data_IF_800389606751
#
_entry.id   IF_800389606751
#
_cell.length_a   1.000
_cell.length_b   1.000
_cell.length_c   1.000
_cell.angle_alpha   90.00
_cell.angle_beta   90.00
_cell.angle_gamma   90.00
#
_symmetry.space_group_name_H-M   'P 1'
#
loop_
_entity.id
_entity.type
_entity.pdbx_description
1 polymer ?
#
# COMPACT_ATOMS: atom_id res chain seq x y z
N UNK A 1 34.36 -8.89 9.64
CA UNK A 1 33.40 -9.41 8.21
C UNK A 1 33.75 -8.97 7.31
N UNK A 2 34.27 -9.42 6.04
CA UNK A 2 34.36 -8.54 4.76
C UNK A 2 33.49 -8.39 3.93
N UNK A 3 32.60 -6.91 3.71
CA UNK A 3 31.46 -6.56 3.04
C UNK A 3 31.44 -7.32 1.68
N UNK A 4 31.39 -8.39 1.36
CA UNK A 4 31.43 -8.62 0.07
C UNK A 4 30.32 -7.70 -0.65
N UNK A 5 30.51 -6.89 -1.38
CA UNK A 5 29.38 -6.19 -2.49
C UNK A 5 28.56 -7.50 -3.33
N UNK A 6 27.46 -7.91 -2.81
CA UNK A 6 27.14 -8.30 -4.01
C UNK A 6 26.97 -7.94 -5.65
N UNK A 7 27.49 -8.31 -6.52
CA UNK A 7 27.78 -8.02 -8.20
C UNK A 7 26.44 -7.31 -8.60
N UNK A 8 26.35 -5.94 -8.89
CA UNK A 8 25.65 -5.53 -9.38
C UNK A 8 24.68 -6.35 -10.96
N UNK A 9 23.24 -6.19 -10.68
CA UNK A 9 22.56 -7.29 -11.79
C UNK A 9 22.57 -6.37 -13.10
N UNK A 10 23.03 -7.28 -14.35
CA UNK A 10 23.22 -6.96 -15.67
C UNK A 10 21.99 -7.17 -16.15
N UNK A 11 21.77 -6.46 -17.11
CA UNK A 11 20.88 -6.12 -17.99
C UNK A 11 20.42 -7.85 -18.76
N UNK A 12 19.47 -8.06 -18.55
CA UNK A 12 19.25 -9.06 -19.97
C UNK A 12 19.67 -8.95 -21.30
N UNK A 13 20.73 -9.74 -22.15
CA UNK A 13 21.28 -9.28 -23.06
C UNK A 13 19.99 -9.78 -24.56
N UNK A 14 20.19 -8.67 -25.54
CA UNK A 14 19.06 -8.05 -26.82
C UNK A 14 19.34 -9.78 -27.16
N UNK A 15 19.99 -10.75 -27.43
CA UNK A 15 19.41 -12.04 -28.27
C UNK A 15 18.82 -12.93 -27.02
N UNK A 16 18.49 -12.98 -25.75
CA UNK A 16 17.94 -13.71 -24.64
C UNK A 16 16.66 -13.10 -24.58
N UNK A 17 16.25 -11.72 -24.81
CA UNK A 17 15.23 -10.97 -24.86
C UNK A 17 14.32 -11.34 -26.48
N UNK A 18 14.90 -11.14 -27.59
CA UNK A 18 14.40 -11.64 -28.89
C UNK A 18 13.99 -13.05 -28.83
N UNK A 19 14.39 -13.80 -27.90
CA UNK A 19 14.00 -15.42 -28.32
C UNK A 19 13.12 -15.58 -27.33
N UNK A 20 12.29 -14.61 -26.11
CA UNK A 20 11.72 -14.81 -25.73
C UNK A 20 10.30 -14.11 -26.21
N UNK A 21 10.49 -13.18 -27.06
CA UNK A 21 9.62 -11.99 -27.63
C UNK A 21 9.10 -13.28 -29.07
N UNK A 22 10.15 -14.05 -29.43
CA UNK A 22 9.64 -14.59 -30.57
C UNK A 22 9.02 -15.66 -30.67
N UNK A 23 9.03 -16.23 -29.09
CA UNK A 23 7.84 -17.36 -28.44
C UNK A 23 6.44 -16.91 -28.46
N UNK A 24 6.77 -15.38 -27.65
CA UNK A 24 5.28 -14.75 -27.45
C UNK A 24 4.42 -14.49 -28.54
N UNK A 25 5.64 -14.16 -29.51
CA UNK A 25 4.81 -13.56 -30.98
C UNK A 25 3.97 -14.58 -32.08
N UNK A 26 4.44 -15.73 -31.49
CA UNK A 26 3.91 -17.25 -32.01
C UNK A 26 2.57 -17.39 -30.52
N UNK A 27 2.38 -17.27 -29.63
CA UNK A 27 1.02 -16.89 -28.95
C UNK A 27 1.24 -18.81 -27.99
N UNK A 28 3.01 -18.86 -27.53
CA UNK A 28 3.57 -19.64 -27.23
C UNK A 28 3.55 -20.00 -25.69
N UNK A 29 2.28 -19.27 -25.08
CA UNK A 29 2.91 -18.20 -23.87
C UNK A 29 3.53 -19.65 -22.39
N UNK A 30 3.13 -20.93 -22.28
CA UNK A 30 4.21 -21.78 -21.60
C UNK A 30 5.42 -21.44 -21.75
N UNK A 31 5.60 -21.92 -23.04
CA UNK A 31 7.21 -22.26 -23.67
C UNK A 31 8.03 -20.77 -23.35
N UNK A 32 7.29 -19.52 -23.54
CA UNK A 32 8.00 -18.49 -23.46
C UNK A 32 8.56 -18.33 -22.00
N UNK A 33 7.25 -18.84 -21.17
CA UNK A 33 6.87 -18.77 -19.19
C UNK A 33 8.91 -19.64 -19.10
N UNK A 34 8.56 -21.09 -19.81
CA UNK A 34 9.63 -22.10 -19.46
C UNK A 34 11.31 -20.88 -19.90
N UNK A 35 11.40 -20.61 -20.93
CA UNK A 35 12.08 -20.15 -21.05
C UNK A 35 12.58 -19.15 -20.34
N UNK A 36 11.84 -18.06 -19.84
CA UNK A 36 12.37 -16.94 -19.15
C UNK A 36 12.38 -17.35 -17.37
N UNK A 37 11.86 -18.94 -17.02
CA UNK A 37 12.06 -19.44 -16.46
C UNK A 37 13.94 -19.84 -16.30
N UNK A 38 14.29 -20.18 -17.66
CA UNK A 38 15.34 -21.00 -17.71
C UNK A 38 16.59 -19.56 -17.95
N UNK A 39 16.18 -18.70 -18.21
CA UNK A 39 16.86 -17.56 -18.13
C UNK A 39 17.26 -16.77 -16.51
N UNK A 40 16.19 -17.12 -15.81
CA UNK A 40 16.44 -16.46 -14.28
C UNK A 40 17.73 -16.71 -13.79
N UNK A 41 18.26 -15.53 -13.29
CA UNK A 41 19.51 -16.03 -12.80
C UNK A 41 20.02 -14.56 -11.65
N UNK A 42 20.40 -14.44 -10.65
CA UNK A 42 20.92 -13.80 -9.78
C UNK A 42 21.47 -12.33 -10.48
N UNK A 43 22.78 -12.58 -11.08
CA UNK A 43 23.00 -11.90 -11.44
C UNK A 43 22.56 -10.85 -13.06
N UNK A 44 21.24 -11.49 -13.31
CA UNK A 44 20.51 -10.85 -14.74
C UNK A 44 19.30 -10.37 -14.12
N UNK A 45 19.31 -8.94 -14.29
CA UNK A 45 17.96 -7.86 -14.47
C UNK A 45 16.94 -8.59 -15.04
N UNK A 46 15.54 -9.04 -14.87
CA UNK A 46 14.35 -9.41 -15.69
C UNK A 46 14.23 -8.56 -16.28
N UNK A 47 13.45 -8.18 -17.60
CA UNK A 47 13.45 -7.16 -18.69
C UNK A 47 12.25 -6.53 -18.49
N UNK A 48 11.93 -5.46 -17.96
CA UNK A 48 10.59 -4.87 -17.17
C UNK A 48 9.13 -5.05 -18.22
N UNK A 49 9.35 -5.26 -19.62
CA UNK A 49 7.89 -5.89 -20.31
C UNK A 49 7.69 -7.09 -20.24
N UNK A 50 8.67 -8.19 -19.82
CA UNK A 50 8.16 -9.18 -19.54
C UNK A 50 7.28 -9.86 -18.80
N UNK A 51 8.11 -8.71 -16.95
CA UNK A 51 7.41 -8.97 -16.50
C UNK A 51 6.05 -8.12 -16.03
N UNK A 52 5.92 -7.59 -16.99
CA UNK A 52 4.52 -6.81 -17.61
C UNK A 52 3.41 -7.77 -17.92
N UNK A 53 3.95 -8.32 -18.70
CA UNK A 53 3.71 -9.97 -19.50
C UNK A 53 3.29 -10.88 -18.43
N UNK A 54 4.20 -11.11 -17.72
CA UNK A 54 3.72 -12.29 -16.52
C UNK A 54 2.59 -11.63 -15.49
N UNK A 55 2.45 -10.15 -15.34
CA UNK A 55 1.37 -9.66 -14.83
C UNK A 55 0.42 -9.84 -15.61
N UNK A 56 0.13 -9.55 -16.59
CA UNK A 56 -1.12 -9.28 -17.31
C UNK A 56 -1.70 -11.08 -17.42
N UNK A 57 -0.64 -11.73 -17.91
CA UNK A 57 -1.13 -13.10 -17.80
C UNK A 57 -1.23 -13.75 -16.19
N UNK A 58 -1.20 -13.46 -15.19
CA UNK A 58 -1.77 -13.62 -13.68
C UNK A 58 -2.55 -12.72 -13.53
N UNK A 59 -3.30 -11.67 -14.16
CA UNK A 59 -4.35 -11.12 -13.70
C UNK A 59 -5.90 -12.11 -14.39
N UNK A 60 -5.52 -12.66 -15.31
CA UNK A 60 -6.27 -13.46 -16.18
C UNK A 60 -6.92 -14.71 -15.15
N UNK A 61 -8.32 -14.74 -15.49
CA UNK A 61 -9.44 -15.91 -14.65
C UNK A 61 -8.84 -17.12 -15.26
N UNK A 62 -8.45 -17.88 -14.33
CA UNK A 62 -7.66 -19.92 -14.72
C UNK A 62 -8.92 -20.49 -15.47
N UNK A 63 -10.44 -19.81 -14.79
CA UNK A 63 -11.40 -20.33 -15.27
C UNK A 63 -11.42 -19.91 -16.96
N UNK A 64 -11.70 -20.71 -18.21
CA UNK A 64 -12.25 -20.11 -19.62
C UNK A 64 -13.45 -19.25 -18.96
N UNK A 65 -13.37 -18.27 -19.11
CA UNK A 65 -15.28 -17.59 -19.34
C UNK A 65 -15.90 -18.58 -20.18
N UNK A 66 -16.70 -19.15 -20.36
CA UNK A 66 -17.77 -19.67 -21.68
C UNK A 66 -17.98 -18.59 -21.72
N UNK A 67 -18.23 -18.27 -22.64
CA UNK A 67 -18.86 -16.85 -23.42
C UNK A 67 -20.32 -17.12 -24.12
N UNK A 68 -21.20 -17.77 -23.25
CA UNK A 68 -22.52 -18.33 -23.91
C UNK A 68 -23.32 -17.70 -24.36
N UNK A 69 -22.97 -16.59 -24.80
CA UNK A 69 -23.38 -15.22 -24.96
C UNK A 69 -23.77 -14.74 -26.29
N UNK A 70 -22.86 -15.21 -27.05
CA UNK A 70 -22.07 -15.29 -28.53
C UNK A 70 -22.10 -15.65 -29.24
N UNK A 71 -23.60 -17.11 -29.49
CA UNK A 71 -23.59 -17.85 -30.59
C UNK A 71 -23.33 -16.99 -32.17
N UNK A 72 -22.45 -17.43 -32.64
CA UNK A 72 -22.41 -16.69 -34.07
C UNK A 72 -23.83 -16.61 -35.09
N UNK A 73 -24.13 -15.95 -35.38
CA UNK A 73 -25.30 -15.66 -35.79
C UNK A 73 -24.90 -16.34 -37.41
N UNK A 74 -25.54 -16.73 -37.92
CA UNK A 74 -25.53 -17.76 -39.08
C UNK A 74 -25.48 -16.90 -40.21
N UNK A 75 -25.55 -15.55 -40.07
CA UNK A 75 -25.72 -14.92 -41.31
C UNK A 75 -24.19 -14.22 -41.68
N UNK A 76 -22.88 -14.14 -41.07
CA UNK A 76 -22.21 -13.34 -41.41
C UNK A 76 -21.23 -14.06 -42.61
N UNK A 77 -20.97 -12.88 -43.99
CA UNK A 77 -20.23 -13.45 -45.30
C UNK A 77 -18.92 -14.21 -44.72
N UNK A 78 -18.54 -15.23 -45.59
CA UNK A 78 -17.27 -15.43 -45.50
C UNK A 78 -16.00 -15.02 -46.20
N UNK A 79 -15.74 -13.74 -46.38
CA UNK A 79 -15.03 -13.32 -46.95
C UNK A 79 -13.94 -12.20 -46.62
N UNK A 80 -14.12 -12.19 -45.41
CA UNK A 80 -13.32 -11.15 -44.47
C UNK A 80 -12.64 -11.87 -43.11
N UNK A 81 -13.06 -13.28 -43.30
CA UNK A 81 -12.16 -14.07 -42.72
C UNK A 81 -10.62 -14.54 -42.40
N UNK A 82 -9.70 -14.37 -43.53
CA UNK A 82 -8.33 -14.91 -44.17
C UNK A 82 -7.63 -14.24 -43.01
N UNK A 83 -7.57 -13.24 -42.25
CA UNK A 83 -6.08 -12.92 -41.11
C UNK A 83 -6.75 -12.62 -40.00
N UNK A 84 -7.63 -12.81 -39.40
CA UNK A 84 -7.28 -13.32 -37.88
C UNK A 84 -6.25 -14.64 -37.67
N UNK A 85 -5.01 -13.89 -37.61
CA UNK A 85 -4.46 -14.77 -37.14
C UNK A 85 -5.08 -15.54 -35.15
N UNK A 86 -5.25 -16.36 -35.46
CA UNK A 86 -6.35 -17.27 -34.34
C UNK A 86 -4.74 -17.14 -33.19
N UNK A 87 -4.69 -15.99 -32.59
CA UNK A 87 -4.17 -16.09 -31.17
C UNK A 87 -4.84 -17.30 -30.40
N UNK A 88 -3.34 -18.12 -29.88
CA UNK A 88 -4.20 -18.96 -28.86
C UNK A 88 -4.56 -18.01 -27.74
N UNK A 89 -5.91 -18.66 -27.17
CA UNK A 89 -6.31 -18.30 -25.74
C UNK A 89 -5.08 -18.31 -24.69
N UNK A 90 -5.18 -17.46 -23.42
CA UNK A 90 -4.52 -17.76 -22.63
C UNK A 90 -4.88 -18.61 -21.55
N UNK A 91 -4.15 -19.76 -21.85
CA UNK A 91 -4.39 -21.04 -21.06
C UNK A 91 -4.55 -20.61 -19.30
N UNK A 92 -5.23 -21.72 -18.36
CA UNK A 92 -5.02 -21.95 -17.20
C UNK A 92 -3.71 -22.07 -16.62
N UNK A 93 -3.10 -23.18 -17.54
CA UNK A 93 -2.01 -23.23 -17.54
C UNK A 93 -0.70 -22.52 -17.01
N UNK A 94 -1.05 -21.45 -18.80
CA UNK A 94 -0.16 -20.40 -18.38
C UNK A 94 -0.03 -18.75 -17.22
N UNK A 95 -1.36 -18.95 -17.00
CA UNK A 95 -1.73 -18.52 -15.44
C UNK A 95 -0.96 -18.77 -14.31
N UNK A 96 -1.02 -19.82 -14.16
CA UNK A 96 -0.66 -20.82 -12.59
C UNK A 96 1.20 -20.58 -13.00
N UNK A 97 1.71 -20.81 -14.09
CA UNK A 97 3.23 -20.83 -14.56
C UNK A 97 3.59 -19.19 -14.36
N UNK A 98 3.25 -18.14 -14.67
CA UNK A 98 3.39 -16.62 -15.00
C UNK A 98 3.56 -16.66 -13.42
N UNK A 99 2.51 -16.94 -12.72
CA UNK A 99 2.32 -16.69 -10.38
C UNK A 99 3.41 -17.38 -10.39
N UNK A 100 3.95 -18.76 -10.74
CA UNK A 100 5.20 -19.00 -10.09
C UNK A 100 6.79 -18.84 -10.43
N UNK A 101 6.84 -18.46 -11.85
CA UNK A 101 7.78 -17.55 -11.65
C UNK A 101 7.66 -15.85 -11.51
N UNK A 102 6.57 -15.48 -11.36
CA UNK A 102 6.82 -13.71 -10.81
C UNK A 102 7.51 -14.11 -9.27
N UNK A 103 6.93 -15.46 -8.66
CA UNK A 103 7.31 -15.67 -6.95
C UNK A 103 8.99 -16.20 -7.26
N UNK A 104 8.85 -16.87 -8.07
CA UNK A 104 10.53 -17.76 -8.42
C UNK A 104 11.39 -16.55 -8.57
N UNK A 105 10.91 -15.04 -9.22
CA UNK A 105 11.83 -14.16 -9.22
C UNK A 105 11.69 -13.40 -8.07
N UNK A 106 11.19 -12.86 -6.86
CA UNK A 106 11.49 -12.87 -6.04
C UNK A 106 12.21 -13.48 -5.08
N UNK A 107 12.50 -14.66 -4.93
CA UNK A 107 13.97 -15.33 -4.80
C UNK A 107 15.10 -14.97 -5.16
N UNK A 108 14.87 -14.99 -6.30
CA UNK A 108 16.52 -14.54 -7.16
C UNK A 108 17.16 -13.51 -7.78
N UNK A 109 16.13 -12.05 -7.85
CA UNK A 109 16.11 -10.85 -8.63
C UNK A 109 16.21 -9.87 -7.05
N UNK A 110 16.48 -8.87 -7.45
CA UNK A 110 16.28 -7.73 -6.39
C UNK A 110 14.92 -7.24 -6.69
N UNK A 111 14.55 -6.57 -5.63
CA UNK A 111 13.07 -6.44 -5.63
C UNK A 111 13.02 -5.47 -6.83
N UNK A 112 14.18 -4.07 -6.24
CA UNK A 112 13.95 -3.06 -7.63
C UNK A 112 14.02 -3.31 -8.93
N UNK A 113 14.57 -4.22 -9.09
CA UNK A 113 14.97 -4.65 -10.49
C UNK A 113 13.16 -5.38 -11.57
N UNK A 114 12.47 -5.93 -10.69
CA UNK A 114 11.04 -6.52 -10.51
C UNK A 114 10.30 -5.51 -10.44
N UNK A 115 10.32 -4.16 -9.39
CA UNK A 115 9.51 -2.91 -9.08
C UNK A 115 9.85 -2.12 -10.54
N UNK A 116 10.66 -2.12 -11.36
CA UNK A 116 10.56 -1.52 -12.65
C UNK A 116 9.30 -1.59 -13.16
N UNK A 117 8.93 -2.51 -13.12
CA UNK A 117 7.48 -3.68 -14.38
C UNK A 117 6.49 -2.97 -13.63
N UNK A 118 6.38 -2.15 -12.27
CA UNK A 118 5.11 -1.86 -12.17
C UNK A 118 4.79 -0.23 -12.59
N UNK A 119 3.37 -0.11 -12.58
CA UNK A 119 3.33 1.31 -12.92
C UNK A 119 3.39 1.82 -11.31
N UNK A 120 3.65 3.43 -12.04
CA UNK A 120 4.10 4.39 -10.49
C UNK A 120 3.12 5.63 -11.23
N UNK A 121 3.42 6.49 -9.97
CA UNK A 121 2.97 8.22 -10.69
C UNK A 121 4.10 8.83 -11.21
N UNK A 122 5.20 8.80 -10.98
CA UNK A 122 6.37 8.86 -11.78
C UNK A 122 6.73 8.77 -12.95
N UNK A 123 6.26 6.80 -12.88
CA UNK A 123 6.26 6.78 -14.84
C UNK A 123 4.73 6.90 -15.47
N UNK A 124 3.81 7.09 -15.12
CA UNK A 124 2.61 7.65 -15.48
C UNK A 124 2.77 8.94 -16.42
N UNK A 125 3.64 9.93 -15.30
CA UNK A 125 3.81 11.48 -16.14
C UNK A 125 4.85 11.01 -17.02
N UNK A 126 6.05 10.21 -16.99
CA UNK A 126 6.51 10.22 -18.26
C UNK A 126 6.24 9.42 -19.71
N UNK A 127 5.39 8.39 -19.24
CA UNK A 127 4.60 7.90 -19.90
C UNK A 127 3.81 8.77 -20.86
N UNK A 128 3.16 9.60 -20.22
CA UNK A 128 2.16 11.20 -21.08
C UNK A 128 2.90 11.86 -21.82
N UNK A 129 4.50 12.24 -21.63
CA UNK A 129 5.25 13.12 -21.89
C UNK A 129 5.78 12.07 -22.94
N UNK A 130 6.36 11.31 -22.89
CA UNK A 130 7.14 10.74 -24.41
C UNK A 130 6.39 10.00 -25.07
N UNK A 131 6.48 10.21 -26.40
CA UNK A 131 6.02 9.03 -27.20
C UNK A 131 6.75 7.75 -27.13
N UNK A 132 5.38 6.84 -26.67
CA UNK A 132 5.56 5.23 -26.37
C UNK A 132 6.43 4.88 -26.89
N UNK A 133 7.71 4.32 -26.93
CA UNK A 133 8.37 3.79 -27.08
C UNK A 133 7.98 2.29 -27.87
N UNK A 134 7.36 1.48 -29.04
CA UNK A 134 6.74 0.41 -28.74
C UNK A 134 7.80 -0.68 -28.41
N UNK A 135 7.36 -1.48 -27.00
CA UNK A 135 7.54 -2.40 -26.71
C UNK A 135 7.72 -3.80 -27.18
N UNK A 136 7.46 -3.90 -28.38
CA UNK A 136 7.48 -5.10 -29.03
C UNK A 136 6.34 -5.65 -29.57
N UNK A 137 6.48 -6.61 -30.62
CA UNK A 137 5.69 -6.67 -31.65
C UNK A 137 3.95 -7.77 -31.03
N UNK A 138 4.79 -8.13 -30.35
CA UNK A 138 3.51 -9.61 -29.94
C UNK A 138 2.61 -8.63 -29.63
N UNK A 139 0.96 -9.66 -29.96
CA UNK A 139 0.10 -9.54 -29.48
C UNK A 139 0.03 -9.29 -27.86
N UNK A 140 0.70 -10.32 -27.40
CA UNK A 140 0.68 -10.12 -25.40
C UNK A 140 1.62 -8.60 -25.42
N UNK A 141 2.76 -8.50 -25.78
CA UNK A 141 3.00 -7.43 -25.39
C UNK A 141 2.06 -5.87 -25.63
N UNK A 142 1.76 -5.83 -26.71
CA UNK A 142 0.64 -4.54 -26.60
C UNK A 142 -0.76 -4.96 -25.64
N UNK A 143 -0.98 -5.95 -25.66
CA UNK A 143 -1.81 -6.16 -24.37
C UNK A 143 -1.52 -6.01 -23.06
N UNK A 144 -0.41 -6.33 -22.83
CA UNK A 144 -0.09 -6.23 -21.52
C UNK A 144 0.42 -4.78 -21.50
N UNK A 145 0.81 -4.06 -22.11
CA UNK A 145 0.56 -2.38 -21.97
C UNK A 145 -0.08 -1.36 -21.50
N UNK A 146 -1.63 -2.33 -21.15
CA UNK A 146 -2.13 -1.61 -20.44
C UNK A 146 -1.94 -1.51 -18.74
N UNK A 147 -1.04 -1.91 -18.65
CA UNK A 147 -0.49 -2.43 -17.00
C UNK A 147 0.31 -1.09 -17.19
N UNK A 148 0.86 -0.65 -18.28
CA UNK A 148 1.64 0.38 -18.05
C UNK A 148 1.50 1.95 -18.17
N UNK A 149 -0.48 1.72 -18.37
CA UNK A 149 -1.28 2.73 -17.97
C UNK A 149 -1.50 3.30 -16.61
N UNK A 150 -1.57 2.35 -16.16
CA UNK A 150 -2.26 2.59 -14.73
C UNK A 150 -1.42 3.66 -14.11
N UNK A 151 -1.96 4.30 -12.84
CA UNK A 151 -1.41 5.50 -12.51
C UNK A 151 -0.81 4.71 -11.06
N UNK A 152 -1.28 3.59 -10.97
CA UNK A 152 -0.47 2.74 -10.04
C UNK A 152 -0.58 1.55 -9.61
N UNK A 153 0.11 1.19 -9.15
CA UNK A 153 0.12 -0.64 -9.05
C UNK A 153 -1.26 -0.75 -8.55
N UNK A 154 -2.24 -0.51 -7.70
CA UNK A 154 -3.31 -0.82 -6.77
C UNK A 154 -4.65 -0.70 -8.00
N UNK A 155 -4.35 0.37 -9.48
CA UNK A 155 -5.69 0.55 -10.06
C UNK A 155 -5.75 -1.35 -10.58
N UNK A 156 -4.54 -1.75 -11.22
CA UNK A 156 -4.69 -3.29 -12.28
C UNK A 156 -5.20 -4.19 -10.95
N UNK A 157 -5.62 -4.19 -10.00
CA UNK A 157 -5.96 -4.90 -9.11
C UNK A 157 -7.79 -4.89 -9.24
N UNK A 158 -8.13 -4.01 -9.70
CA UNK A 158 -9.60 -3.77 -9.49
C UNK A 158 -10.39 -4.77 -10.48
N UNK A 159 -11.48 -5.10 -9.85
CA UNK A 159 -12.24 -5.98 -11.08
C UNK A 159 -12.83 -5.37 -11.97
N UNK A 160 -12.25 -6.74 -13.27
CA UNK A 160 -12.10 -6.39 -14.73
C UNK A 160 -11.14 -5.09 -15.22
N UNK A 161 -10.25 -4.82 -14.78
CA UNK A 161 -9.39 -4.19 -15.22
C UNK A 161 -8.90 -3.83 -16.08
N UNK A 162 -8.19 -5.43 -17.00
CA UNK A 162 -7.69 -6.26 -18.02
C UNK A 162 -8.80 -5.92 -19.31
N UNK A 163 -9.98 -6.35 -19.19
CA UNK A 163 -11.41 -6.37 -20.15
C UNK A 163 -11.52 -5.13 -20.49
N UNK A 164 -11.66 -3.80 -19.27
CA UNK A 164 -11.92 -3.06 -19.35
C UNK A 164 -11.08 -1.84 -20.51
N UNK A 165 -9.72 -2.01 -20.05
CA UNK A 165 -8.57 -1.57 -20.97
C UNK A 165 -8.34 -2.10 -22.33
N UNK A 166 -8.28 -3.21 -22.91
CA UNK A 166 -8.65 -4.22 -24.15
C UNK A 166 -9.37 -3.27 -25.25
N UNK A 167 -10.45 -2.78 -24.56
CA UNK A 167 -11.29 -2.48 -25.27
C UNK A 167 -10.75 -0.90 -26.57
N UNK A 168 -9.67 -0.08 -25.80
CA UNK A 168 -9.31 0.68 -26.07
C UNK A 168 -7.92 0.82 -26.61
N UNK A 169 -7.10 -0.62 -26.87
CA UNK A 169 -6.16 -0.64 -27.76
C UNK A 169 -6.18 -0.91 -29.17
N UNK A 170 -7.44 -1.08 -29.76
CA UNK A 170 -7.74 -1.25 -30.85
C UNK A 170 -7.42 -0.88 -32.16
N UNK A 171 -6.51 -1.00 -32.73
CA UNK A 171 -5.92 -0.05 -33.74
C UNK A 171 -6.97 0.15 -35.80
N UNK A 172 -7.79 -0.59 -34.98
CA UNK A 172 -9.15 -0.95 -36.27
C UNK A 172 -9.81 0.58 -36.85
N UNK A 173 -10.08 1.16 -35.95
CA UNK A 173 -10.82 2.00 -36.12
C UNK A 173 -10.12 3.73 -36.10
N UNK A 174 -9.81 3.82 -37.33
CA UNK A 174 -10.00 5.11 -37.92
C UNK A 174 -10.79 5.99 -38.31
N UNK A 175 -12.32 5.67 -37.39
CA UNK A 175 -13.25 6.75 -37.10
C UNK A 175 -12.67 7.67 -36.12
N UNK A 176 -12.93 8.76 -36.97
CA UNK A 176 -13.08 10.42 -35.98
C UNK A 176 -13.40 10.59 -35.28
N UNK A 177 -13.46 9.65 -34.15
CA UNK A 177 -13.63 10.16 -32.44
C UNK A 177 -12.80 11.06 -32.42
N UNK A 178 -13.42 12.50 -32.12
CA UNK A 178 -12.94 13.74 -31.31
C UNK A 178 -12.15 13.34 -30.30
N UNK A 179 -10.67 14.41 -30.03
CA UNK A 179 -9.81 14.29 -29.36
C UNK A 179 -10.19 15.09 -27.55
N UNK A 180 -11.70 14.87 -27.29
CA UNK A 180 -12.61 15.33 -26.62
C UNK A 180 -12.95 14.28 -25.21
N UNK A 181 -12.26 13.04 -25.24
CA UNK A 181 -11.51 12.63 -24.12
C UNK A 181 -11.11 13.26 -23.04
N UNK A 182 -11.42 13.78 -22.56
CA UNK A 182 -11.24 14.16 -20.85
C UNK A 182 -11.86 12.60 -20.52
N UNK A 183 -10.17 12.13 -20.21
CA UNK A 183 -10.43 10.65 -19.49
C UNK A 183 -11.20 10.68 -17.98
N UNK A 184 -11.52 11.89 -17.47
CA UNK A 184 -12.32 12.08 -16.38
C UNK A 184 -14.00 11.82 -16.62
N UNK A 185 -14.36 11.70 -17.86
CA UNK A 185 -15.96 11.66 -18.07
C UNK A 185 -16.48 10.76 -18.68
N UNK A 186 -15.83 9.34 -19.13
CA UNK A 186 -16.49 8.53 -19.53
C UNK A 186 -16.07 7.26 -18.81
N UNK A 187 -15.90 7.09 -17.53
CA UNK A 187 -15.78 6.34 -16.44
C UNK A 187 -16.89 6.58 -15.64
N UNK A 188 -17.83 7.50 -15.81
CA UNK A 188 -19.16 7.77 -15.30
C UNK A 188 -20.35 6.67 -15.82
N UNK A 189 -21.28 5.55 -15.20
CA UNK A 189 -22.62 5.11 -15.36
C UNK A 189 -22.66 4.44 -16.07
N UNK A 190 -22.27 2.73 -16.13
CA UNK A 190 -22.56 1.48 -16.53
C UNK A 190 -22.29 1.31 -14.92
N UNK A 191 -22.46 1.61 -13.50
CA UNK A 191 -22.40 1.21 -12.25
C UNK A 191 -23.35 0.14 -12.60
N UNK A 192 -22.74 -1.17 -12.92
CA UNK A 192 -23.49 -2.50 -12.64
C UNK A 192 -24.10 -2.93 -11.12
N UNK A 193 -25.11 -3.11 -10.46
CA UNK A 193 -25.68 -2.93 -9.21
C UNK A 193 -24.97 -4.20 -8.30
N UNK A 194 -24.00 -3.74 -8.06
CA UNK A 194 -22.96 -4.76 -7.11
C UNK A 194 -21.55 -4.11 -6.71
N UNK A 195 -21.55 -3.60 -5.04
CA UNK A 195 -20.64 -2.70 -5.38
C UNK A 195 -18.77 -2.76 -5.95
N UNK A 196 -18.62 -1.57 -6.35
CA UNK A 196 -17.00 -1.48 -6.57
C UNK A 196 -16.40 -2.78 -5.98
N UNK A 197 -15.97 -3.75 -6.43
CA UNK A 197 -14.75 -4.10 -5.70
C UNK A 197 -13.61 -3.78 -6.14
N UNK A 198 -13.14 -3.64 -5.06
CA UNK A 198 -11.56 -2.89 -5.19
C UNK A 198 -10.55 -4.00 -5.60
N UNK A 199 -11.04 -4.99 -5.40
CA UNK A 199 -10.47 -6.23 -5.48
C UNK A 199 -10.96 -7.53 -6.76
N UNK A 200 -10.76 -7.79 -7.58
CA UNK A 200 -11.42 -8.45 -8.45
C UNK A 200 -10.81 -10.10 -7.51
N UNK A 201 -12.16 -10.90 -8.31
CA UNK A 201 -11.42 -12.26 -7.45
C UNK A 201 -10.40 -13.03 -7.92
N UNK A 202 -9.93 -12.99 -9.21
CA UNK A 202 -8.96 -13.48 -9.83
C UNK A 202 -7.48 -12.47 -9.56
N UNK A 203 -7.65 -11.82 -8.62
CA UNK A 203 -6.10 -11.02 -8.40
C UNK A 203 -5.95 -11.31 -7.41
N UNK A 204 -6.27 -11.61 -6.21
CA UNK A 204 -5.99 -11.97 -5.04
C UNK A 204 -4.42 -12.26 -5.14
N UNK A 205 -4.20 -13.29 -5.97
CA UNK A 205 -2.31 -14.18 -6.05
C UNK A 205 -1.33 -12.92 -6.41
N UNK A 206 -2.06 -11.81 -7.41
CA UNK A 206 -1.18 -10.56 -7.75
C UNK A 206 -1.03 -9.85 -6.57
N UNK A 207 -2.14 -9.39 -5.66
CA UNK A 207 -1.98 -8.78 -4.24
C UNK A 207 -0.96 -9.50 -3.60
N UNK A 208 -0.81 -10.69 -3.41
CA UNK A 208 0.08 -11.57 -2.87
C UNK A 208 1.31 -10.95 -3.27
N UNK A 209 1.48 -11.32 -4.45
CA UNK A 209 3.08 -10.85 -4.81
C UNK A 209 3.23 -9.76 -4.84
N UNK A 210 2.90 -8.76 -5.19
CA UNK A 210 3.06 -7.29 -4.87
C UNK A 210 3.54 -7.20 -3.22
N UNK A 211 2.65 -7.87 -2.46
CA UNK A 211 2.93 -7.66 -0.77
C UNK A 211 3.91 -8.42 -0.62
N UNK A 212 4.48 -9.23 -1.20
CA UNK A 212 5.61 -9.89 -0.51
C UNK A 212 7.06 -9.33 -1.15
N UNK A 213 6.76 -8.85 -2.79
CA UNK A 213 7.78 -8.01 -2.93
C UNK A 213 7.94 -6.97 -2.46
N UNK A 214 6.88 -6.03 -1.56
CA UNK A 214 7.68 -5.17 -1.14
C UNK A 214 8.10 -5.12 0.29
N UNK A 215 7.15 -6.85 1.02
CA UNK A 215 8.25 -6.68 2.13
C UNK A 215 9.46 -7.36 1.67
N UNK A 216 10.32 -7.83 0.65
CA UNK A 216 11.40 -8.15 0.37
C UNK A 216 12.57 -6.58 0.47
N UNK A 217 11.97 -5.67 -0.35
CA UNK A 217 12.43 -4.72 -0.40
C UNK A 217 12.32 -3.62 1.41
N UNK A 218 11.81 -4.04 1.77
CA UNK A 218 12.12 -3.48 3.10
C UNK A 218 13.07 -4.60 3.99
N UNK A 219 13.36 -5.42 3.59
CA UNK A 219 14.47 -6.52 4.33
C UNK A 219 15.39 -6.18 4.09
N UNK A 220 15.54 -5.98 2.35
CA UNK A 220 17.17 -5.66 1.91
C UNK A 220 17.11 -4.13 2.25
N UNK A 221 16.17 -3.39 2.47
CA UNK A 221 16.93 -2.03 3.01
C UNK A 221 17.26 -1.81 4.82
N UNK A 222 16.39 -2.67 5.57
CA UNK A 222 16.74 -2.81 7.13
C UNK A 222 18.42 -3.37 7.22
N UNK A 223 18.46 -4.04 6.15
CA UNK A 223 20.02 -5.13 5.95
C UNK A 223 21.38 -3.86 5.69
N UNK A 224 20.45 -2.92 5.08
CA UNK A 224 21.72 -1.99 4.17
C UNK A 224 21.71 -0.60 5.02
N UNK A 225 20.30 -0.16 5.24
CA UNK A 225 20.38 1.53 5.59
C UNK A 225 19.39 1.82 6.84
N UNK A 226 19.60 0.45 7.64
CA UNK A 226 18.80 0.42 9.07
C UNK A 226 17.57 1.08 9.44
N UNK A 227 16.65 1.10 8.04
CA UNK A 227 15.79 1.52 7.87
C UNK A 227 14.57 0.99 7.39
N UNK A 228 13.79 -0.04 8.45
CA UNK A 228 12.99 -0.73 7.37
C UNK A 228 11.28 -0.20 6.60
N UNK A 229 11.53 -0.32 5.70
CA UNK A 229 10.42 0.63 4.39
C UNK A 229 11.13 0.19 3.33
N UNK A 230 9.92 -0.17 2.00
CA UNK A 230 9.96 -0.40 1.14
C UNK A 230 9.99 0.94 0.02
N UNK A 231 10.65 1.10 -0.87
CA UNK A 231 10.95 2.63 -1.79
C UNK A 231 9.67 2.39 -2.82
N UNK A 232 9.65 1.25 -3.41
CA UNK A 232 8.71 0.53 -4.36
C UNK A 232 7.48 1.03 -3.75
N UNK A 233 7.22 0.43 -2.56
CA UNK A 233 5.80 0.91 -2.22
C UNK A 233 5.61 3.01 -2.12
N UNK A 234 6.36 2.85 -1.60
CA UNK A 234 6.33 5.18 -1.63
C UNK A 234 6.38 5.16 -2.92
N UNK A 235 6.74 4.92 -3.33
CA UNK A 235 6.46 5.22 -4.91
C UNK A 235 4.94 5.07 -5.66
N UNK A 236 4.23 3.98 -5.11
CA UNK A 236 2.99 3.73 -5.31
C UNK A 236 2.00 4.60 -4.57
N UNK A 237 2.64 5.73 -3.94
CA UNK A 237 1.57 6.87 -3.62
C UNK A 237 1.46 7.90 -4.13
N UNK A 238 0.60 8.97 -4.20
CA UNK A 238 0.40 9.79 -4.85
C UNK A 238 1.61 11.42 -4.57
N UNK A 239 2.41 11.40 -5.22
CA UNK A 239 3.13 12.22 -5.26
C UNK A 239 2.89 14.29 -3.96
N UNK A 240 3.81 14.19 -3.45
CA UNK A 240 3.44 15.37 -2.18
C UNK A 240 2.68 16.77 -3.25
N UNK A 241 1.83 17.40 -3.04
CA UNK A 241 1.16 18.75 -3.25
C UNK A 241 1.72 19.77 -2.56
N UNK A 242 2.22 20.79 -3.77
CA UNK A 242 2.31 22.41 -3.31
C UNK A 242 3.32 22.27 -2.91
N UNK A 243 4.57 21.48 -3.07
CA UNK A 243 5.92 21.44 -2.27
C UNK A 243 5.92 21.03 -1.01
N UNK A 244 5.38 20.23 -0.34
CA UNK A 244 5.63 19.78 0.59
C UNK A 244 6.20 18.81 0.14
N UNK A 245 7.06 18.03 1.11
CA UNK A 245 7.63 16.16 1.36
C UNK A 245 7.04 15.31 1.38
N UNK A 246 5.95 15.89 1.76
CA UNK A 246 4.83 15.00 2.93
C UNK A 246 4.16 14.22 1.75
N UNK A 247 3.71 12.66 1.67
CA UNK A 247 2.53 12.21 1.00
C UNK A 247 1.78 12.00 2.10
N UNK A 248 0.23 12.40 1.83
CA UNK A 248 -0.68 12.75 2.72
C UNK A 248 -2.02 11.75 2.18
N UNK A 249 -2.36 10.86 0.96
CA UNK A 249 -3.41 10.73 0.67
C UNK A 249 -2.90 8.73 0.63
N UNK A 250 -3.66 8.23 1.70
CA UNK A 250 -3.47 6.65 1.50
C UNK A 250 -4.58 5.64 1.36
N UNK A 251 -5.76 6.50 0.38
CA UNK A 251 -7.14 6.32 0.68
C UNK A 251 -6.97 5.18 -0.11
N UNK A 252 -6.03 4.74 -1.27
CA UNK A 252 -6.60 4.04 -2.25
C UNK A 252 -6.23 2.25 -1.49
N UNK A 253 -4.60 2.54 -0.65
CA UNK A 253 -4.31 1.51 0.30
C UNK A 253 -5.17 1.39 1.34
N UNK A 254 -5.44 2.37 2.03
CA UNK A 254 -6.45 1.98 3.25
C UNK A 254 -7.75 1.11 2.31
N UNK A 255 -8.14 1.42 1.52
CA UNK A 255 -9.40 0.69 1.26
C UNK A 255 -9.16 -0.51 0.71
N UNK A 256 -7.85 -0.87 0.58
CA UNK A 256 -7.31 -2.30 0.10
C UNK A 256 -7.52 -3.34 0.89
N UNK A 257 -6.66 -2.45 2.38
CA UNK A 257 -6.46 -2.94 3.88
C UNK A 257 -7.52 -3.23 3.89
N UNK A 258 -8.84 -2.59 4.26
CA UNK A 258 -10.49 -2.71 4.91
C UNK A 258 -11.13 -3.52 4.15
N UNK A 259 -10.63 -3.88 2.63
CA UNK A 259 -11.14 -4.69 2.09
C UNK A 259 -10.72 -6.21 1.91
N UNK A 260 -9.21 -6.34 2.71
CA UNK A 260 -8.57 -7.59 2.67
C UNK A 260 -9.26 -8.24 4.43
N UNK A 261 -8.98 -7.25 5.14
CA UNK A 261 -9.76 -7.37 6.56
C UNK A 261 -11.47 -7.54 6.46
N UNK A 262 -11.87 -7.67 5.58
CA UNK A 262 -13.55 -7.44 5.60
C UNK A 262 -13.69 -9.12 5.09
N UNK A 263 -12.44 -9.50 4.64
CA UNK A 263 -12.97 -11.21 3.86
C UNK A 263 -12.83 -12.05 4.82
N UNK A 264 -13.98 -13.17 4.75
CA UNK A 264 -13.87 -14.22 5.65
C UNK A 264 -12.67 -15.29 5.43
N UNK A 265 -11.89 -15.46 4.68
CA UNK A 265 -10.28 -16.01 4.10
C UNK A 265 -9.26 -15.29 4.45
N UNK A 266 -8.81 -15.87 5.32
CA UNK A 266 -7.65 -15.67 6.78
C UNK A 266 -6.55 -15.39 6.43
N UNK A 267 -6.19 -16.03 5.13
CA UNK A 267 -4.98 -15.83 4.26
C UNK A 267 -5.26 -14.37 3.44
N UNK A 268 -6.50 -13.92 3.04
CA UNK A 268 -6.72 -12.69 3.05
C UNK A 268 -6.69 -11.71 3.90
N UNK A 269 -7.06 -11.64 4.29
CA UNK A 269 -7.05 -10.75 6.46
C UNK A 269 -5.56 -10.83 6.82
N UNK A 270 -4.34 -11.61 6.56
CA UNK A 270 -3.36 -11.81 6.76
C UNK A 270 -2.58 -10.87 5.52
N UNK A 271 -3.05 -11.05 4.42
CA UNK A 271 -2.63 -9.91 3.39
C UNK A 271 -2.91 -8.51 3.92
N UNK A 272 -4.18 -8.19 4.46
CA UNK A 272 -4.38 -6.48 4.99
C UNK A 272 -3.89 -6.66 6.05
N UNK A 273 -3.24 -7.26 7.02
CA UNK A 273 -2.23 -6.71 8.44
C UNK A 273 -1.14 -6.63 7.49
N UNK A 274 -0.41 -7.33 6.34
CA UNK A 274 1.19 -7.18 5.70
C UNK A 274 1.50 -5.86 5.61
N UNK A 275 -0.02 -5.82 4.08
CA UNK A 275 0.19 -4.58 3.81
C UNK A 275 -0.14 -3.07 4.80
N UNK A 276 -0.80 -3.21 5.97
CA UNK A 276 -0.70 -2.19 6.62
C UNK A 276 0.66 -2.37 7.25
N UNK A 277 0.94 -3.32 7.93
CA UNK A 277 3.07 -2.92 8.59
C UNK A 277 3.56 -2.44 7.40
N UNK A 278 3.77 -2.75 5.97
CA UNK A 278 4.23 -1.97 5.18
C UNK A 278 4.09 -0.69 4.98
N UNK A 279 2.61 -0.25 5.08
CA UNK A 279 2.25 1.03 5.38
C UNK A 279 2.96 1.97 6.52
N UNK A 280 2.58 1.21 7.79
CA UNK A 280 3.21 2.05 9.04
C UNK A 280 4.77 2.03 9.00
N UNK A 281 5.35 0.93 7.90
CA UNK A 281 7.44 1.01 8.49
C UNK A 281 7.45 2.42 7.50
N UNK A 282 6.65 2.69 6.65
CA UNK A 282 7.37 4.35 5.86
C UNK A 282 7.41 5.03 6.62
N UNK A 283 6.43 5.55 7.89
CA UNK A 283 6.91 6.28 8.67
C UNK A 283 8.46 6.75 9.46
N UNK A 284 9.28 5.85 9.07
CA UNK A 284 10.28 5.80 9.03
C UNK A 284 11.28 6.63 7.92
N UNK A 285 10.45 6.70 6.75
CA UNK A 285 10.88 8.04 6.09
C UNK A 285 10.03 9.26 6.47
N UNK A 286 11.06 10.64 6.08
CA UNK A 286 10.09 11.77 6.28
C UNK A 286 9.15 12.23 5.07
N UNK A 287 8.78 11.13 4.27
CA UNK A 287 7.95 11.33 3.07
C UNK A 287 6.27 10.79 3.72
N UNK A 288 6.18 9.84 4.81
CA UNK A 288 5.35 9.89 5.56
C UNK A 288 4.95 10.09 7.02
N UNK A 289 4.27 11.04 7.28
CA UNK A 289 3.93 11.54 8.60
C UNK A 289 3.64 10.79 9.44
N UNK A 290 3.42 9.99 10.77
CA UNK A 290 2.93 8.99 11.51
C UNK A 290 1.41 9.60 11.62
N UNK A 291 1.48 10.77 12.37
CA UNK A 291 0.23 11.67 13.03
C UNK A 291 -0.51 11.43 11.49
N UNK A 292 -0.30 11.66 10.35
CA UNK A 292 -1.37 12.19 9.34
C UNK A 292 -2.07 10.38 9.08
N UNK A 293 -0.75 9.38 9.39
CA UNK A 293 -1.28 8.55 8.96
C UNK A 293 -2.01 8.01 9.91
N UNK A 294 -2.04 8.45 11.30
CA UNK A 294 -2.73 7.43 12.14
C UNK A 294 -4.14 8.34 12.58
N UNK A 295 -4.32 9.24 11.94
CA UNK A 295 -5.77 10.44 11.52
C UNK A 295 -6.22 9.61 10.76
N UNK A 296 -5.78 9.36 9.65
CA UNK A 296 -6.48 8.88 8.38
C UNK A 296 -7.24 7.47 8.89
N UNK A 297 -5.99 5.90 9.50
CA UNK A 297 -6.61 5.21 9.56
C UNK A 297 -7.56 5.37 10.41
N UNK A 298 -7.13 5.85 11.58
CA UNK A 298 -8.59 6.17 12.45
C UNK A 298 -9.91 6.58 12.13
N UNK A 299 -9.67 7.31 10.81
CA UNK A 299 -10.99 8.02 10.69
C UNK A 299 -11.95 6.66 9.54
N UNK A 300 -10.73 6.15 8.74
CA UNK A 300 -11.20 4.83 8.20
C UNK A 300 -11.78 4.18 8.64
N UNK A 301 -11.43 3.67 10.10
CA UNK A 301 -12.19 2.37 10.96
C UNK A 301 -13.16 2.92 11.88
N UNK A 302 -13.50 4.25 11.91
CA UNK A 302 -14.58 4.79 12.28
C UNK A 302 -15.42 4.76 11.06
N UNK A 303 -15.15 5.11 9.70
CA UNK A 303 -16.53 4.94 8.75
C UNK A 303 -16.89 3.44 8.77
N UNK A 304 -15.32 2.30 8.73
CA UNK A 304 -16.33 1.29 8.30
C UNK A 304 -17.14 0.78 9.55
N UNK A 305 -17.36 1.34 10.67
CA UNK A 305 -18.27 0.90 11.56
C UNK A 305 -18.05 -0.54 11.96
N UNK A 306 -16.89 -1.01 12.64
CA UNK A 306 -16.43 -2.50 12.33
C UNK A 306 -15.19 -2.45 14.15
N UNK A 307 -15.79 -2.93 14.51
CA UNK A 307 -15.34 -2.63 16.28
C UNK A 307 -13.93 -3.66 15.88
N UNK A 308 -14.54 -4.91 15.06
CA UNK A 308 -13.29 -6.01 15.29
C UNK A 308 -12.12 -6.01 14.55
N UNK A 309 -12.07 -4.95 13.42
CA UNK A 309 -10.81 -4.05 12.77
C UNK A 309 -9.98 -3.39 13.45
N UNK A 310 -10.64 -2.94 14.42
CA UNK A 310 -9.37 -2.02 15.75
C UNK A 310 -8.64 -2.85 16.31
N UNK A 311 -9.37 -4.00 17.17
CA UNK A 311 -8.91 -5.11 17.53
C UNK A 311 -7.81 -6.00 16.79
N UNK A 312 -8.30 -6.38 15.73
CA UNK A 312 -7.52 -7.14 14.51
C UNK A 312 -6.10 -5.98 14.40
N UNK A 313 -6.50 -5.13 13.94
CA UNK A 313 -4.96 -4.29 13.57
C UNK A 313 -4.02 -4.49 14.77
N UNK A 314 -4.57 -3.83 16.00
CA UNK A 314 -3.55 -3.83 16.95
C UNK A 314 -3.27 -5.16 17.52
N UNK A 315 -3.82 -6.52 17.38
CA UNK A 315 -3.41 -7.64 17.81
C UNK A 315 -2.49 -8.06 16.80
N UNK A 316 -2.57 -7.91 15.65
CA UNK A 316 -2.20 -8.98 14.42
C UNK A 316 -1.24 -8.29 13.90
N UNK A 317 -0.88 -7.11 14.29
CA UNK A 317 0.41 -6.49 13.22
C UNK A 317 1.90 -6.86 13.96
N UNK A 318 2.36 -7.40 12.74
CA UNK A 318 3.68 -7.84 13.29
C UNK A 318 4.80 -6.56 14.38
N UNK A 319 5.38 -7.41 15.15
CA UNK A 319 6.48 -5.94 16.22
C UNK A 319 7.75 -6.15 15.62
N UNK A 320 7.54 -4.44 15.03
CA UNK A 320 8.51 -3.39 14.84
C UNK A 320 8.62 -2.33 15.68
N UNK A 321 9.53 -1.20 15.25
CA UNK A 321 9.66 -0.39 16.38
C UNK A 321 8.53 0.95 15.43
N UNK A 322 8.52 0.89 14.53
CA UNK A 322 7.18 1.52 13.69
C UNK A 322 5.84 1.05 13.84
N UNK A 323 5.83 -0.50 14.42
CA UNK A 323 4.46 -0.75 14.46
C UNK A 323 4.26 -0.26 15.99
N UNK A 324 5.37 -0.39 17.09
CA UNK A 324 5.10 0.23 18.21
C UNK A 324 4.18 1.52 18.53
N UNK A 325 5.28 2.19 18.15
CA UNK A 325 5.06 3.85 17.11
C UNK A 325 3.75 4.03 17.32
N UNK A 326 2.98 3.59 15.86
CA UNK A 326 2.00 3.39 15.29
C UNK A 326 0.95 3.03 16.84
N UNK A 327 0.80 1.73 16.80
CA UNK A 327 0.06 1.86 18.08
C UNK A 327 -0.10 2.53 19.09
N UNK A 328 0.95 3.06 20.22
CA UNK A 328 1.04 3.87 20.76
C UNK A 328 0.04 5.35 20.77
N UNK A 329 0.21 5.64 18.96
CA UNK A 329 -0.12 6.92 18.37
C UNK A 329 -1.52 6.85 18.22
N UNK A 330 -1.85 5.80 17.51
CA UNK A 330 -3.24 5.19 17.31
C UNK A 330 -4.40 4.90 18.62
N UNK A 331 -3.84 4.19 19.55
CA UNK A 331 -4.17 4.17 20.92
C UNK A 331 -4.59 5.47 21.89
N UNK A 332 -3.44 5.92 21.96
CA UNK A 332 -3.83 7.95 21.93
C UNK A 332 -4.92 8.18 21.38
N UNK A 333 -5.01 8.40 20.41
CA UNK A 333 -6.09 8.81 19.15
C UNK A 333 -7.12 8.43 19.85
N UNK A 334 -7.40 6.78 19.98
CA UNK A 334 -8.62 6.46 19.74
C UNK A 334 -9.41 6.55 21.33
N UNK A 335 -8.64 6.77 22.38
CA UNK A 335 -8.74 7.03 24.09
C UNK A 335 -9.16 8.90 24.26
N UNK A 336 -8.58 9.42 23.37
CA UNK A 336 -8.41 11.07 23.66
C UNK A 336 -10.04 11.83 22.33
N UNK A 337 -9.98 10.71 21.38
CA UNK A 337 -11.22 11.36 20.53
C UNK A 337 -12.93 10.56 20.95
N UNK A 338 -13.04 10.44 22.03
CA UNK A 338 -14.11 10.52 22.78
C UNK A 338 -14.91 12.22 22.45
N UNK A 339 -16.15 11.78 22.97
CA UNK A 339 -17.52 13.04 22.01
C UNK A 339 -17.10 14.13 22.17
N UNK A 340 -15.90 14.50 21.56
CA UNK A 340 -15.58 16.17 21.83
C UNK A 340 -17.09 17.13 21.77
N UNK A 341 -17.44 17.35 22.79
CA UNK A 341 -18.92 18.18 22.80
C UNK A 341 -18.95 19.04 21.67
N UNK A 342 -19.83 18.39 20.91
CA UNK A 342 -20.44 19.19 19.40
C UNK A 342 -20.25 20.65 20.03
N UNK A 343 -19.10 21.51 18.80
CA UNK A 343 -19.37 22.79 19.36
C UNK A 343 -20.81 23.52 19.27
N UNK A 344 -22.10 23.09 19.90
CA UNK A 344 -23.39 23.59 19.62
C UNK A 344 -23.79 25.23 19.39
N UNK A 345 -22.45 25.75 19.80
CA UNK A 345 -22.28 27.53 18.53
C UNK A 345 -21.79 26.90 17.28
N UNK A 346 -22.15 28.03 16.28
CA UNK A 346 -21.85 28.04 15.00
C UNK A 346 -19.98 28.51 15.47
N UNK A 347 -19.36 27.52 14.75
CA UNK A 347 -17.90 27.88 15.10
C UNK A 347 -17.68 28.46 13.41
N UNK A 348 -18.01 30.27 13.94
CA UNK A 348 -17.52 31.23 12.65
C UNK A 348 -16.30 31.01 12.52
N UNK A 349 -15.78 29.79 11.04
CA UNK A 349 -14.59 29.59 10.83
C UNK A 349 -14.21 30.82 10.11
N UNK A 350 -13.00 31.19 10.44
CA UNK A 350 -12.18 32.59 10.24
C UNK A 350 -12.46 32.61 8.93
N UNK A 351 -12.94 33.36 7.97
CA UNK A 351 -12.48 33.50 6.65
C UNK A 351 -11.50 33.26 6.46
N UNK A 352 -11.22 32.79 5.38
CA UNK A 352 -9.63 33.01 4.58
C UNK A 352 -9.32 34.66 3.94
N UNK A 353 -8.73 35.50 5.06
CA UNK A 353 -8.19 36.81 4.79
C UNK A 353 -7.33 36.89 3.69
N UNK A 354 -7.91 37.40 2.25
CA UNK A 354 -7.37 37.15 1.21
C UNK A 354 -6.17 38.18 1.76
N UNK A 355 -5.02 37.59 1.93
CA UNK A 355 -3.63 38.20 1.76
C UNK A 355 -3.33 39.05 0.06
N UNK A 356 -3.05 40.26 0.76
CA UNK A 356 -2.86 41.26 0.07
C UNK A 356 -1.65 41.27 -0.73
N UNK A 357 -1.88 40.91 -2.16
CA UNK A 357 -0.34 40.70 -2.70
C UNK A 357 0.95 42.10 -2.67
N UNK A 358 1.76 41.37 -1.91
CA UNK A 358 3.10 41.95 -1.77
C UNK A 358 3.66 42.24 -2.98
N UNK A 359 3.81 43.14 -3.79
CA UNK A 359 4.55 44.09 -5.00
C UNK A 359 6.07 42.99 -4.55
N UNK A 360 6.39 42.81 -5.61
CA UNK A 360 7.53 41.74 -5.56
C UNK A 360 8.57 42.81 -6.20
N UNK A 361 9.14 43.34 -5.15
CA UNK A 361 10.59 44.68 -5.37
C UNK A 361 11.89 43.36 -5.80
N UNK A 362 11.84 43.72 -7.02
CA UNK A 362 13.41 43.57 -8.13
C UNK A 362 14.48 43.21 -7.04
N UNK A 363 14.90 41.89 -6.30
CA UNK A 363 16.08 41.95 -5.46
C UNK A 363 17.69 41.77 -6.64
N UNK A 364 18.64 42.46 -6.60
CA UNK A 364 19.76 42.16 -7.16
C UNK A 364 20.25 40.98 -7.29
N UNK A 365 21.15 40.53 -8.17
CA UNK A 365 22.06 39.31 -8.52
C UNK A 365 22.80 38.95 -7.10
N UNK A 366 22.61 37.86 -6.48
CA UNK A 366 23.48 37.57 -5.49
C UNK A 366 24.19 36.04 -5.64
N UNK A 367 25.92 36.40 -5.85
CA UNK A 367 26.45 35.17 -6.26
C UNK A 367 26.29 33.98 -5.70
N UNK A 368 26.85 32.68 -6.17
CA UNK A 368 26.60 31.52 -5.76
C UNK A 368 27.07 30.87 -4.73
N UNK A 369 26.92 30.87 -3.30
CA UNK A 369 26.93 30.92 -2.29
C UNK A 369 27.02 28.77 -2.58
N UNK A 370 28.71 28.15 -2.68
CA UNK A 370 28.79 27.11 -2.11
C UNK A 370 27.58 26.85 -0.91
N UNK A 371 26.60 25.89 -0.93
CA UNK A 371 25.94 25.33 -0.37
C UNK A 371 26.46 23.86 -0.26
N UNK A 372 26.81 24.05 1.23
CA UNK A 372 27.62 22.59 1.53
C UNK A 372 25.85 22.09 2.51
N UNK A 373 25.14 21.10 1.55
CA UNK A 373 24.26 20.42 2.29
C UNK A 373 23.94 19.46 3.06
N UNK A 374 24.21 19.54 4.29
CA UNK A 374 24.52 18.78 5.15
C UNK A 374 23.13 17.91 4.99
N UNK A 375 23.31 16.15 4.51
CA UNK A 375 22.03 15.89 4.52
C UNK A 375 21.11 15.90 5.87
N UNK A 376 19.42 16.08 5.09
CA UNK A 376 18.84 16.29 6.47
C UNK A 376 18.72 15.39 7.54
N UNK A 377 19.08 15.21 8.65
CA UNK A 377 19.42 14.38 9.35
C UNK A 377 17.45 14.29 9.68
N UNK A 378 16.99 12.63 9.23
CA UNK A 378 16.07 11.95 9.71
C UNK A 378 15.56 11.90 11.15
N UNK A 379 14.94 13.77 11.36
CA UNK A 379 14.01 13.91 12.61
C UNK A 379 13.47 12.43 12.87
N UNK A 380 13.86 11.28 13.62
CA UNK A 380 13.46 10.15 14.50
C UNK A 380 11.96 10.77 15.22
N UNK A 381 10.93 10.63 14.64
CA UNK A 381 9.60 11.33 15.20
C UNK A 381 9.53 10.31 16.61
N UNK A 382 9.88 11.20 17.97
CA UNK A 382 10.07 11.03 19.27
C UNK A 382 8.68 10.73 19.77
N UNK A 383 8.49 9.42 20.89
CA UNK A 383 7.61 8.66 21.34
C UNK A 383 6.83 10.13 22.27
N UNK A 384 5.32 10.04 22.56
CA UNK A 384 5.03 10.94 23.08
C UNK A 384 5.48 10.74 24.73
N UNK A 385 5.40 11.69 24.94
CA UNK A 385 5.91 12.05 26.64
C UNK A 385 5.46 11.49 27.91
N UNK A 386 5.87 10.41 28.73
CA UNK A 386 5.74 9.95 29.64
C UNK A 386 4.38 10.30 30.02
N UNK A 387 4.31 11.79 30.76
CA UNK A 387 2.81 12.11 31.46
C UNK A 387 1.97 11.83 30.25
N UNK A 388 2.02 12.25 28.98
CA UNK A 388 1.11 12.45 28.00
C UNK A 388 0.14 11.11 28.26
N UNK A 389 1.11 10.19 28.58
CA UNK A 389 0.66 8.11 28.42
C UNK A 389 -0.66 8.44 29.69
N UNK A 390 0.47 8.67 30.91
CA UNK A 390 -0.15 8.83 32.26
C UNK A 390 -1.61 9.29 32.04
N UNK A 391 -1.61 10.32 31.71
CA UNK A 391 -2.87 11.30 31.56
C UNK A 391 -4.43 10.98 30.59
N UNK A 392 -3.71 10.01 29.25
CA UNK A 392 -4.60 9.21 28.73
C UNK A 392 -5.00 7.80 29.60
N UNK A 393 -4.12 7.26 30.04
CA UNK A 393 -4.54 6.49 30.77
C UNK A 393 -5.59 6.49 31.89
N UNK A 394 -5.00 7.53 33.02
CA UNK A 394 -5.83 8.21 34.22
C UNK A 394 -7.38 8.71 33.80
N UNK A 395 -7.74 9.41 31.86
CA UNK A 395 -8.86 9.80 31.70
C UNK A 395 -9.96 8.51 31.90
N UNK A 396 -11.39 9.34 32.79
CA UNK A 396 -12.35 8.37 32.58
C UNK A 396 -13.02 7.98 31.04
N UNK A 397 -13.41 6.92 30.58
CA UNK A 397 -14.23 6.20 29.43
C UNK A 397 -15.61 7.10 29.48
N UNK A 398 -15.57 7.98 28.42
CA UNK A 398 -16.86 8.54 28.52
C UNK A 398 -18.00 7.85 28.58
N UNK A 399 -19.44 7.66 28.90
CA UNK A 399 -20.08 7.45 29.36
C UNK A 399 -21.24 6.94 28.20
N UNK A 400 -21.14 8.47 27.11
CA UNK A 400 -21.75 8.02 25.61
C UNK A 400 -20.11 8.11 24.66
N UNK A 401 -20.15 7.38 23.52
CA UNK A 401 -19.15 7.31 22.88
C UNK A 401 -20.06 7.37 21.27
N UNK A 402 -19.05 7.53 20.17
CA UNK A 402 -19.44 7.70 19.17
C UNK A 402 -19.17 6.33 18.15
N UNK A 403 -20.44 5.67 17.74
CA UNK A 403 -19.98 4.78 17.31
C UNK A 403 -19.32 4.68 15.91
N UNK A 404 -18.38 3.30 15.85
CA UNK A 404 -18.71 2.15 16.15
C UNK A 404 -17.66 2.02 17.76
N UNK A 405 -17.39 3.13 18.27
CA UNK A 405 -16.24 3.20 19.51
C UNK A 405 -17.12 2.47 20.40
N UNK A 406 -16.89 1.19 21.23
CA UNK A 406 -17.55 0.74 22.49
C UNK A 406 -16.22 0.83 23.50
N UNK A 407 -17.07 0.40 25.15
CA UNK A 407 -16.12 0.46 25.90
C UNK A 407 -15.43 -0.48 26.11
N UNK A 408 -15.23 -1.85 25.72
CA UNK A 408 -14.01 -2.53 25.44
C UNK A 408 -13.53 -2.59 24.64
N UNK A 409 -13.86 -1.07 23.31
CA UNK A 409 -12.72 -1.04 22.24
C UNK A 409 -11.79 0.01 23.16
N UNK A 410 -12.27 0.59 23.95
CA UNK A 410 -11.37 2.26 25.01
C UNK A 410 -10.76 1.47 25.26
N UNK A 411 -11.13 0.04 26.54
CA UNK A 411 -10.09 -0.33 27.59
C UNK A 411 -8.92 -1.40 26.66
N UNK A 412 -9.31 -1.46 25.58
CA UNK A 412 -8.69 -2.69 24.67
C UNK A 412 -7.45 -1.64 24.05
N UNK A 413 -7.74 -0.40 23.49
CA UNK A 413 -7.19 0.75 23.24
C UNK A 413 -6.14 1.11 24.25
N UNK A 414 -6.71 1.03 25.65
CA UNK A 414 -5.77 1.77 27.18
C UNK A 414 -4.64 0.72 27.43
N UNK A 415 -5.36 -0.73 27.40
CA UNK A 415 -4.15 -1.96 27.22
C UNK A 415 -2.81 -2.04 25.90
N UNK A 416 -3.47 -2.33 24.81
CA UNK A 416 -2.58 -2.10 24.21
C UNK A 416 -1.52 -0.76 23.74
N UNK A 417 -2.09 0.69 24.00
CA UNK A 417 -1.08 1.53 24.57
C UNK A 417 0.01 1.56 25.44
N UNK A 418 -0.24 0.73 27.06
CA UNK A 418 0.52 0.32 27.80
C UNK A 418 2.01 -0.43 27.33
N UNK A 419 0.97 -1.78 26.52
CA UNK A 419 2.09 -2.56 25.87
C UNK A 419 2.66 -1.75 25.28
N UNK A 420 2.41 -1.49 23.57
CA UNK A 420 2.91 -0.81 22.88
C UNK A 420 4.40 0.01 23.10
N UNK A 421 3.79 1.22 24.24
CA UNK A 421 4.62 1.90 24.70
C UNK A 421 5.72 2.06 25.53
N UNK A 422 5.54 0.65 26.27
CA UNK A 422 6.36 -0.11 27.18
C UNK A 422 7.23 -0.79 25.72
N UNK A 423 6.74 -1.59 25.15
CA UNK A 423 8.13 -2.31 24.08
C UNK A 423 8.62 -1.10 23.23
N UNK A 424 7.85 -0.23 23.11
CA UNK A 424 8.75 0.77 22.04
C UNK A 424 9.24 1.73 22.98
N UNK A 425 9.65 2.06 24.03
CA UNK A 425 10.27 2.95 24.93
C UNK A 425 12.08 1.74 24.95
N UNK A 426 11.81 0.33 25.42
CA UNK A 426 12.81 -0.51 25.23
C UNK A 426 13.86 -0.77 24.37
N UNK A 427 13.30 -0.14 23.33
CA UNK A 427 14.11 -0.49 21.71
C UNK A 427 14.28 1.49 21.63
N UNK A 428 13.66 2.34 21.66
CA UNK A 428 14.13 3.79 21.64
C UNK A 428 15.38 4.43 22.75
N UNK A 429 15.03 4.38 23.82
CA UNK A 429 16.18 5.37 25.29
C UNK A 429 16.24 4.74 25.73
N UNK A 430 16.89 4.30 26.85
CA UNK A 430 17.57 4.07 28.23
C UNK A 430 16.82 4.90 28.96
N UNK A 431 16.98 6.58 28.79
CA UNK A 431 16.61 7.26 30.28
C UNK A 431 15.16 7.04 30.01
N UNK A 432 14.43 6.99 28.96
CA UNK A 432 12.77 7.37 28.92
C UNK A 432 12.38 5.94 29.76
N UNK A 433 12.74 5.09 29.23
CA UNK A 433 12.72 3.53 30.33
C UNK A 433 12.82 4.00 31.64
N UNK A 434 13.93 4.28 31.98
CA UNK A 434 14.12 4.69 32.96
C UNK A 434 13.33 4.79 33.94
N UNK A 435 12.66 6.58 33.40
CA UNK A 435 11.69 7.28 34.03
C UNK A 435 10.45 6.95 34.04
N UNK A 436 9.88 6.10 32.90
CA UNK A 436 8.76 5.10 32.97
C UNK A 436 9.24 3.59 34.21
N UNK A 437 9.86 2.78 34.51
CA UNK A 437 10.25 2.15 35.03
C UNK A 437 10.12 2.78 36.79
N UNK A 438 10.36 3.82 36.77
CA UNK A 438 10.17 4.69 37.78
C UNK A 438 8.67 4.61 38.64
N UNK A 439 8.06 5.42 37.55
CA UNK A 439 6.62 5.43 37.24
C UNK A 439 5.78 4.26 37.52
N UNK A 440 6.24 3.21 37.26
CA UNK A 440 5.96 2.12 37.23
C UNK A 440 6.07 2.37 39.09
N UNK A 441 7.26 1.59 39.59
CA UNK A 441 7.65 1.78 40.95
C UNK A 441 6.74 2.57 41.85
N UNK A 442 6.90 3.87 41.22
CA UNK A 442 5.84 4.83 42.60
C UNK A 442 4.04 3.74 42.30
N UNK A 443 3.43 3.24 41.61
CA UNK A 443 2.58 2.99 41.99
C UNK A 443 1.54 4.14 40.92
N UNK A 444 2.16 5.11 40.78
CA UNK A 444 1.61 6.27 39.57
C UNK A 444 0.75 5.44 38.50
N UNK A 445 1.31 4.48 37.52
CA UNK A 445 0.86 3.87 36.67
C UNK A 445 -0.40 2.75 37.01
N UNK A 446 -0.19 2.28 37.72
CA UNK A 446 -1.15 1.21 38.98
C UNK A 446 -2.50 2.68 39.14
N UNK A 447 -2.54 3.72 39.87
CA UNK A 447 -3.34 4.35 40.14
C UNK A 447 -3.86 5.24 38.94
N UNK A 448 -3.12 5.27 38.01
CA UNK A 448 -4.05 5.68 36.38
C UNK A 448 -4.86 4.85 35.97
N UNK A 449 -4.21 3.39 36.14
CA UNK A 449 -5.36 2.34 35.38
C UNK A 449 -6.50 2.21 36.59
N UNK A 450 -6.47 2.67 37.91
CA UNK A 450 -7.56 2.31 38.76
C UNK A 450 -8.48 3.08 38.57
N UNK A 451 -8.15 4.59 38.21
CA UNK A 451 -9.02 5.60 37.93
C UNK A 451 -9.90 5.41 36.52
N UNK A 452 -8.69 5.25 35.73
CA UNK A 452 -9.07 5.00 34.22
C UNK A 452 -9.78 3.82 33.38
N UNK A 453 -9.90 2.34 34.48
CA UNK A 453 -10.40 1.46 33.94
C UNK A 453 -11.94 1.48 35.11
N UNK A 454 -12.25 2.26 36.20
CA UNK A 454 -12.39 2.27 37.52
C UNK A 454 -14.35 1.84 37.07
N UNK A 455 -14.85 1.38 36.20
CA UNK A 455 -16.26 1.22 35.82
C UNK A 455 -16.86 -0.38 36.62
N UNK A 456 -16.01 -0.85 37.13
CA UNK A 456 -16.64 -2.42 37.74
C UNK A 456 -16.79 -3.74 36.62
N UNK A 457 -16.67 -3.41 35.58
CA UNK A 457 -17.23 -4.30 34.38
C UNK A 457 -16.30 -5.53 34.54
N UNK A 458 -17.09 -6.62 34.28
CA UNK A 458 -15.56 -7.76 34.19
C UNK A 458 -14.47 -7.70 33.08
N UNK A 459 -14.61 -6.71 32.11
CA UNK A 459 -13.50 -6.65 31.34
C UNK A 459 -12.46 -5.55 31.89
N UNK A 460 -12.66 -4.36 32.92
CA UNK A 460 -12.37 -3.59 33.19
C UNK A 460 -10.77 -4.69 34.44
N UNK A 461 -11.60 -5.15 35.09
CA UNK A 461 -10.67 -6.31 36.05
C UNK A 461 -9.96 -7.04 34.98
N UNK A 462 -10.22 -7.83 34.40
CA UNK A 462 -9.57 -8.80 33.17
C UNK A 462 -7.90 -7.96 32.47
N UNK A 463 -8.23 -7.02 32.19
CA UNK A 463 -7.63 -6.04 31.29
C UNK A 463 -6.59 -5.52 32.77
N UNK A 464 -6.78 -5.29 33.60
CA UNK A 464 -6.28 -4.91 34.54
C UNK A 464 -4.81 -6.19 35.02
N UNK A 465 -6.08 -7.11 35.59
CA UNK A 465 -4.93 -8.65 35.59
C UNK A 465 -3.96 -8.66 34.73
N UNK A 466 -4.18 -8.76 33.33
CA UNK A 466 -3.24 -9.02 32.42
C UNK A 466 -2.19 -7.62 32.51
N UNK A 467 -2.63 -6.59 32.78
CA UNK A 467 -1.17 -5.46 32.54
C UNK A 467 -0.47 -5.96 34.06
N UNK A 468 -0.93 -6.20 34.93
CA UNK A 468 0.07 -6.60 36.37
C UNK A 468 0.30 -7.69 35.92
N UNK A 469 0.00 -8.75 35.39
CA UNK A 469 0.87 -10.39 35.01
C UNK A 469 2.04 -9.27 33.96
N UNK A 470 1.98 -8.96 33.20
CA UNK A 470 2.59 -8.15 32.15
C UNK A 470 3.75 -7.58 32.35
N UNK A 471 3.43 -6.67 33.38
CA UNK A 471 4.25 -5.52 33.63
C UNK A 471 5.30 -6.10 35.14
N UNK A 472 4.43 -7.21 35.86
CA UNK A 472 4.78 -7.55 37.10
C UNK A 472 4.73 -6.34 37.97
N UNK A 473 3.32 -6.26 38.17
CA UNK A 473 3.03 -5.13 39.13
C UNK A 473 2.85 -5.41 40.47
N UNK A 474 3.59 -5.47 41.65
CA UNK A 474 3.07 -5.87 42.83
C UNK A 474 2.30 -5.34 43.58
#
# INVERSE_FOLDING_TARGET
>A
MSSTSRPSEQELGHNQRGLVENILEESQYEAAIDMLFQLRAPQHKPYPAHIRQLIFLALHSPDPVRNDGNRPSFHDSPQKTKHMRTSNPITSKAVVSALDLLTSLLSTNSPEALGRALPSYASYEENLSTHVQEEGDSLLAKQALCIKTAKHCWEILEEGYIYRTQVVTSPKGKSKIRRDFSIDGAFQDETLPGGSHIIGETTWPVLNWLVTLFERDEQLREASDNARYSRIFLDQLPPPRGGSVTRWDFSDILNIVICCLGQDNTERQRLGYRLMAILINLTATVHVEMTTLVTVVHKHLLVTGRPDFFEGILSNLPSSQSIWRFKVYLCLKIANDGPSPVPTGPQIRPRPQARTAKTRATAPPENPKKDSTTPPQLALQSLPANVEILQCLRAPIPETLTEPLTRSSILHAKFQLVVAFNSAQTISSPESQIEWDHLIQQGKLAEALGIGFGGGSEYDDLYKEMLREYLRLV
#
